data_IF_388452516697
#
_entry.id   IF_388452516697
#
_cell.length_a   1.000
_cell.length_b   1.000
_cell.length_c   1.000
_cell.angle_alpha   90.00
_cell.angle_beta   90.00
_cell.angle_gamma   90.00
#
_symmetry.space_group_name_H-M   'P 1'
#
loop_
_entity.id
_entity.type
_entity.pdbx_description
1 polymer ?
#
# COMPACT_ATOMS: atom_id res chain seq x y z
N UNK A 1 3.34 12.81 -9.80
CA UNK A 1 2.22 12.68 -9.29
C UNK A 1 1.92 14.56 -8.46
N UNK A 2 0.81 15.19 -8.44
CA UNK A 2 0.77 16.30 -8.54
C UNK A 2 -0.45 16.55 -7.22
N UNK A 3 0.10 16.91 -6.48
CA UNK A 3 -0.92 17.65 -4.81
C UNK A 3 -2.06 18.84 -5.95
N UNK A 4 -3.55 18.66 -6.23
CA UNK A 4 -3.98 19.91 -6.44
C UNK A 4 -4.28 20.31 -4.96
N UNK A 5 -4.19 22.17 -4.51
CA UNK A 5 -4.56 22.74 -3.61
C UNK A 5 -6.18 22.60 -3.46
N UNK A 6 -6.72 22.57 -4.51
CA UNK A 6 -7.87 22.57 -4.39
C UNK A 6 -8.55 21.01 -3.62
N UNK A 7 -7.24 20.33 -4.03
CA UNK A 7 -7.83 18.91 -3.34
C UNK A 7 -7.31 18.41 -2.07
N UNK A 8 -7.12 19.62 -1.10
CA UNK A 8 -6.23 19.57 0.21
C UNK A 8 -7.14 18.46 0.90
N UNK A 9 -8.68 19.07 1.50
CA UNK A 9 -9.44 18.12 2.03
C UNK A 9 -9.66 16.55 1.95
N UNK A 10 -8.76 15.87 0.82
CA UNK A 10 -9.03 14.58 0.27
C UNK A 10 -7.34 14.02 0.27
N UNK A 11 -6.61 14.78 1.46
CA UNK A 11 -5.62 14.01 1.55
C UNK A 11 -5.54 14.17 3.40
N UNK A 12 -5.01 12.71 2.99
CA UNK A 12 -4.84 12.01 4.64
C UNK A 12 -3.77 11.93 4.86
N UNK A 13 -2.82 12.12 5.11
CA UNK A 13 -1.59 11.62 6.10
C UNK A 13 -1.41 10.76 7.25
N UNK A 14 -0.66 9.84 7.25
CA UNK A 14 -0.17 8.80 8.74
C UNK A 14 -2.22 8.19 8.74
N UNK A 15 -2.26 7.61 7.54
CA UNK A 15 -3.61 7.16 7.96
C UNK A 15 -3.71 5.84 8.29
N UNK A 16 -4.26 5.15 9.25
CA UNK A 16 -4.53 4.58 10.01
C UNK A 16 -4.79 3.24 9.38
N UNK A 17 -4.33 1.94 8.83
CA UNK A 17 -4.76 0.69 7.98
C UNK A 17 -4.98 -0.11 9.46
N UNK A 18 -6.39 -0.33 9.08
CA UNK A 18 -6.71 -1.56 10.78
C UNK A 18 -6.11 -2.74 9.54
N UNK A 19 -5.60 -3.51 10.84
CA UNK A 19 -5.11 -4.91 10.38
C UNK A 19 -5.88 -5.97 10.71
N UNK A 20 -5.22 -7.44 10.67
CA UNK A 20 -6.25 -8.74 10.91
C UNK A 20 -5.22 -9.38 11.59
N UNK A 21 -5.75 -10.45 12.58
CA UNK A 21 -4.99 -11.54 12.78
C UNK A 21 -3.75 -10.77 14.01
N UNK A 22 -2.79 -11.23 13.56
CA UNK A 22 -1.35 -11.04 14.25
C UNK A 22 -0.89 -9.56 13.41
N UNK A 23 -0.96 -9.07 12.74
CA UNK A 23 -1.01 -7.29 12.61
C UNK A 23 -2.14 -6.45 12.89
N UNK A 24 -1.67 -5.30 14.05
CA UNK A 24 -3.08 -4.87 14.55
C UNK A 24 -3.47 -3.70 13.87
N UNK A 25 -2.41 -3.18 13.18
CA UNK A 25 -2.39 -1.91 12.49
C UNK A 25 -1.30 -1.57 11.94
N UNK A 26 -1.04 -1.03 10.74
CA UNK A 26 -0.17 -0.17 9.93
C UNK A 26 -1.12 1.56 9.62
N UNK A 27 0.51 2.11 9.79
CA UNK A 27 -0.24 3.42 9.43
C UNK A 27 0.42 3.68 8.18
N UNK A 28 0.31 4.23 6.76
CA UNK A 28 0.69 4.35 5.22
C UNK A 28 1.16 5.71 5.47
N UNK A 29 1.87 6.22 4.66
CA UNK A 29 2.19 7.49 4.81
C UNK A 29 0.70 8.60 3.99
N UNK A 30 0.69 8.39 3.21
CA UNK A 30 -0.22 9.26 2.59
C UNK A 30 -1.64 8.14 1.65
N UNK A 31 -3.17 9.02 1.68
CA UNK A 31 -3.81 8.30 0.94
C UNK A 31 -4.02 9.70 0.22
N UNK A 32 -4.53 9.92 -1.33
CA UNK A 32 -4.72 10.72 -2.14
C UNK A 32 -5.88 10.42 -2.65
N UNK A 33 -7.48 10.89 -2.68
CA UNK A 33 -8.03 10.21 -3.44
C UNK A 33 -8.11 8.44 -3.26
N UNK A 34 -8.29 8.12 -4.54
CA UNK A 34 -8.32 6.74 -4.72
C UNK A 34 -6.47 5.86 -4.55
N UNK A 35 -5.88 6.70 -3.99
CA UNK A 35 -4.07 6.55 -4.38
C UNK A 35 -3.80 6.33 -2.90
N UNK A 36 -3.00 5.16 -2.63
CA UNK A 36 -1.99 4.97 -1.80
C UNK A 36 -0.65 5.51 -2.00
N UNK A 37 -0.05 6.74 -1.32
CA UNK A 37 1.39 7.30 -1.66
C UNK A 37 2.24 6.80 -0.84
N UNK A 38 3.38 6.43 -0.79
CA UNK A 38 4.59 6.12 0.00
C UNK A 38 5.71 7.05 -0.63
N UNK A 39 6.52 7.44 0.74
CA UNK A 39 7.44 8.24 0.70
C UNK A 39 8.80 7.52 1.20
N UNK A 40 9.59 8.12 0.34
CA UNK A 40 10.80 7.14 0.71
C UNK A 40 11.90 8.12 0.51
N UNK A 41 12.61 8.39 1.95
CA UNK A 41 13.64 9.90 2.00
C UNK A 41 15.20 9.56 1.89
N UNK A 42 15.58 8.32 1.82
CA UNK A 42 16.71 8.29 1.16
C UNK A 42 17.17 8.39 0.07
N UNK A 43 18.82 7.95 -0.04
CA UNK A 43 19.66 7.85 -1.59
C UNK A 43 19.47 6.56 -2.31
N UNK A 44 18.56 5.91 -2.19
CA UNK A 44 18.80 4.98 -3.03
C UNK A 44 17.28 4.67 -3.45
N UNK A 45 17.46 3.85 -4.88
CA UNK A 45 16.33 3.03 -5.23
C UNK A 45 14.88 2.23 -4.52
N UNK A 46 14.56 2.58 -5.47
CA UNK A 46 13.04 1.49 -4.78
C UNK A 46 13.42 0.65 -4.83
N UNK A 47 13.10 -0.36 -3.59
CA UNK A 47 13.83 -1.80 -4.01
C UNK A 47 12.28 -2.79 -3.24
N UNK A 48 12.64 -4.05 -3.70
CA UNK A 48 11.32 -4.86 -3.31
C UNK A 48 10.69 -5.27 -1.80
N UNK A 49 11.42 -4.55 -0.92
CA UNK A 49 11.04 -4.12 0.39
C UNK A 49 9.53 -3.20 0.13
N UNK A 50 9.78 -1.87 -0.58
CA UNK A 50 9.01 -0.88 -0.40
C UNK A 50 7.71 -1.71 -1.49
N UNK A 51 7.73 -2.76 -2.17
CA UNK A 51 6.81 -3.34 -2.76
C UNK A 51 5.64 -3.98 -1.89
N UNK A 52 6.65 -4.88 -1.21
CA UNK A 52 5.90 -5.88 -0.12
C UNK A 52 5.14 -4.52 0.59
N UNK A 53 5.98 -3.86 1.28
CA UNK A 53 5.18 -2.73 1.95
C UNK A 53 3.73 -2.10 1.53
N UNK A 54 3.49 -1.72 0.43
CA UNK A 54 2.37 -1.56 -0.28
C UNK A 54 1.49 -2.76 -0.18
N UNK A 55 1.86 -3.91 -0.70
CA UNK A 55 1.36 -5.00 -1.28
C UNK A 55 0.48 -5.36 0.37
N UNK A 56 1.52 -5.21 1.17
CA UNK A 56 0.68 -5.42 2.76
C UNK A 56 -0.65 -3.98 3.39
N UNK A 57 0.10 -2.93 2.97
CA UNK A 57 -1.07 -1.92 2.66
C UNK A 57 -2.71 -2.59 2.39
N UNK A 58 -2.25 -2.89 1.14
CA UNK A 58 -3.29 -3.30 0.00
C UNK A 58 -4.45 -4.10 0.83
N UNK A 59 -3.45 -4.75 1.24
CA UNK A 59 -4.21 -6.48 2.08
C UNK A 59 -4.89 -5.89 2.87
N UNK A 60 -4.29 -5.37 3.65
CA UNK A 60 -4.85 -4.74 5.11
C UNK A 60 -5.81 -4.37 4.78
N UNK A 61 -5.90 -3.07 3.76
CA UNK A 61 -7.21 -1.91 3.19
C UNK A 61 -8.53 -3.22 2.57
N UNK A 62 -8.02 -4.32 2.08
CA UNK A 62 -8.86 -5.42 1.10
C UNK A 62 -9.65 -5.56 2.26
N UNK A 63 -8.73 -6.58 3.34
CA UNK A 63 -9.97 -6.76 4.73
C UNK A 63 -10.88 -6.02 5.57
N UNK A 64 -10.09 -4.43 5.97
CA UNK A 64 -10.63 -3.15 6.17
C UNK A 64 -11.72 -2.63 5.92
N UNK A 65 -11.42 -2.66 4.39
CA UNK A 65 -12.50 -1.35 3.63
C UNK A 65 -12.74 -0.02 3.85
N UNK A 66 -11.41 0.05 4.47
CA UNK A 66 -11.42 1.57 4.80
C UNK A 66 -11.24 2.63 3.50
N UNK A 67 -10.52 2.53 2.57
CA UNK A 67 -10.57 2.98 1.77
C UNK A 67 -10.63 2.48 0.01
N UNK A 68 -11.08 3.65 -0.74
CA UNK A 68 -11.20 2.81 -2.53
C UNK A 68 -10.19 2.81 -2.80
N UNK A 69 -9.61 2.25 -2.34
CA UNK A 69 -8.06 2.10 -3.75
C UNK A 69 -8.34 1.69 -5.34
N UNK A 70 -7.47 2.50 -5.85
CA UNK A 70 -6.75 2.38 -7.33
C UNK A 70 -5.84 2.11 -7.83
N UNK A 71 -4.79 3.08 -7.24
CA UNK A 71 -3.48 3.29 -7.37
C UNK A 71 -2.79 3.02 -6.53
N UNK A 72 -1.26 3.31 -6.96
CA UNK A 72 -0.30 3.47 -5.77
C UNK A 72 0.54 4.13 -6.37
N UNK A 73 1.27 5.02 -5.27
CA UNK A 73 2.83 5.77 -5.87
C UNK A 73 3.90 5.71 -4.38
N UNK A 74 4.96 5.25 -5.40
CA UNK A 74 6.32 5.06 -4.55
C UNK A 74 6.64 6.86 -5.39
N UNK A 75 7.27 7.83 -4.27
CA UNK A 75 7.95 8.65 -4.15
C UNK A 75 9.50 8.66 -3.50
N UNK A 76 10.60 9.10 -4.20
CA UNK A 76 11.61 9.47 -2.83
C UNK A 76 11.97 10.96 -3.49
N UNK A 77 11.37 12.22 -2.83
CA UNK A 77 11.79 13.68 -2.83
C UNK A 77 13.05 13.40 -3.12
N UNK A 78 13.95 13.13 -2.32
CA UNK A 78 15.28 13.25 -2.07
C UNK A 78 16.10 12.74 -3.57
N UNK A 79 15.71 11.82 -4.67
CA UNK A 79 16.53 11.43 -5.51
C UNK A 79 15.52 12.27 -7.21
N UNK A 80 14.68 12.66 -6.42
CA UNK A 80 13.93 12.91 -7.73
C UNK A 80 13.04 12.05 -8.69
N UNK A 81 12.62 10.87 -7.69
CA UNK A 81 12.25 9.72 -8.03
C UNK A 81 10.62 9.51 -8.10
N UNK A 82 9.65 9.10 -9.14
CA UNK A 82 8.56 8.96 -8.70
C UNK A 82 8.23 7.75 -9.85
N UNK A 83 7.57 6.52 -8.93
CA UNK A 83 7.07 5.36 -9.92
C UNK A 83 5.28 5.36 -9.55
N UNK A 84 4.59 5.12 -10.32
CA UNK A 84 3.08 5.07 -10.07
C UNK A 84 2.22 3.98 -10.76
N UNK A 85 1.93 3.31 -10.76
CA UNK A 85 0.54 2.26 -11.62
C UNK A 85 -0.91 1.88 -10.79
N UNK A 86 -1.55 0.98 -11.48
CA UNK A 86 -2.83 0.66 -11.15
C UNK A 86 -2.40 -0.27 -10.05
N UNK A 87 -2.91 -0.75 -8.98
CA UNK A 87 -3.12 -1.86 -7.98
C UNK A 87 -3.32 -3.12 -8.64
N UNK A 88 -4.18 -3.47 -10.03
CA UNK A 88 -4.28 -4.21 -10.88
C UNK A 88 -2.21 -4.74 -11.59
N UNK A 89 -2.23 -3.67 -12.12
CA UNK A 89 -0.57 -3.83 -12.79
C UNK A 89 0.42 -4.33 -11.39
N UNK A 90 0.41 -3.13 -10.37
CA UNK A 90 1.19 -4.07 -9.60
C UNK A 90 0.88 -5.71 -9.48
N UNK A 91 0.06 -5.74 -8.90
CA UNK A 91 -0.02 -7.43 -8.27
C UNK A 91 -0.05 -8.49 -9.56
N UNK A 92 -0.56 -8.15 -10.29
CA UNK A 92 -0.50 -9.10 -11.51
C UNK A 92 0.62 -9.00 -11.97
N UNK A 93 1.71 -7.74 -12.42
CA UNK A 93 3.28 -7.93 -12.66
C UNK A 93 3.90 -9.21 -11.43
N UNK A 94 3.48 -8.86 -10.36
CA UNK A 94 4.33 -9.34 -9.39
C UNK A 94 3.92 -10.94 -8.70
N UNK A 95 2.63 -11.24 -9.56
CA UNK A 95 2.33 -12.64 -8.89
C UNK A 95 1.40 -13.70 -10.10
N UNK A 96 1.16 -12.93 -11.19
CA UNK A 96 0.61 -13.73 -12.26
C UNK A 96 -1.13 -13.64 -12.12
N UNK A 97 -1.58 -12.96 -10.95
CA UNK A 97 -2.51 -13.43 -10.35
C UNK A 97 -3.85 -12.11 -10.17
N UNK A 98 -4.56 -12.28 -9.88
CA UNK A 98 -5.69 -10.92 -9.78
C UNK A 98 -5.53 -10.22 -7.89
N UNK A 99 -6.30 -9.41 -7.96
CA UNK A 99 -5.75 -8.53 -6.63
C UNK A 99 -6.25 -9.40 -5.57
N UNK A 100 -8.14 -9.44 -5.81
CA UNK A 100 -8.73 -9.88 -4.41
C UNK A 100 -7.90 -11.52 -4.17
N UNK A 101 -7.25 -12.51 -4.89
CA UNK A 101 -6.90 -13.79 -4.81
C UNK A 101 -5.68 -13.63 -4.00
N UNK A 102 -4.49 -12.50 -4.23
CA UNK A 102 -3.19 -12.64 -3.76
C UNK A 102 -3.56 -11.62 -2.41
N UNK A 103 -4.88 -10.92 -2.11
CA UNK A 103 -4.67 -10.00 -1.04
C UNK A 103 -5.31 -11.09 -0.09
N UNK A 104 -6.67 -11.75 -0.46
CA UNK A 104 -7.37 -12.80 0.25
C UNK A 104 -6.37 -14.03 0.84
N UNK A 105 -5.24 -14.81 -0.40
CA UNK A 105 -4.25 -15.17 1.09
C UNK A 105 -3.33 -14.62 1.59
N UNK A 106 -2.71 -13.50 1.68
CA UNK A 106 -2.39 -12.54 2.42
C UNK A 106 -3.08 -12.48 4.05
N UNK A 107 -3.99 -11.83 3.69
CA UNK A 107 -5.38 -11.84 4.71
C UNK A 107 -5.20 -13.28 5.90
N UNK A 108 -5.91 -14.38 4.64
CA UNK A 108 -5.35 -15.69 5.55
C UNK A 108 -4.05 -15.97 6.34
N UNK A 109 -3.10 -15.37 5.78
CA UNK A 109 -1.74 -15.77 6.23
C UNK A 109 -1.56 -15.26 7.36
N UNK A 110 -1.57 -13.80 7.43
CA UNK A 110 -1.58 -12.97 8.52
C UNK A 110 -2.90 -13.17 9.57
N UNK A 111 -3.79 -13.94 9.58
CA UNK A 111 -4.87 -13.86 10.35
C UNK A 111 -4.90 -15.78 10.62
N UNK A 112 -4.14 -16.62 10.36
CA UNK A 112 -3.60 -17.60 10.47
C UNK A 112 -2.70 -17.35 12.04
N UNK A 113 -3.04 -18.05 13.38
CA UNK A 113 -2.07 -18.42 14.55
C UNK A 113 -1.17 -19.48 13.95
N UNK A 114 -0.15 -18.88 13.40
CA UNK A 114 0.92 -20.22 13.24
C UNK A 114 2.22 -19.79 14.20
N UNK A 115 1.69 -20.65 15.14
CA UNK A 115 2.72 -21.06 16.74
C UNK A 115 4.15 -21.24 15.83
N UNK A 116 4.94 -19.99 15.57
CA UNK A 116 5.94 -20.42 15.35
C UNK A 116 6.71 -21.73 16.24
N UNK A 117 7.17 -22.86 15.18
CA UNK A 117 7.69 -24.09 15.94
C UNK A 117 9.46 -24.03 15.52
#
# INVERSE_FOLDING_TARGET
LFFNKADLTAIFFWPLLKGCGQLDACRADVIYKNKLVEVKAGDRHFRITDLRQIITYLALNFCSKQFQLANIALVNPRTGKAFECSIDTLVEACSGRKPVDVFSDIVDFVSTEVVSR
#
